data_IF_775595423226
#
_entry.id   IF_775595423226
#
_cell.length_a   1.000
_cell.length_b   1.000
_cell.length_c   1.000
_cell.angle_alpha   90.00
_cell.angle_beta   90.00
_cell.angle_gamma   90.00
#
_symmetry.space_group_name_H-M   'P 1'
#
loop_
_entity.id
_entity.type
_entity.pdbx_description
1 polymer ?
#
# COMPACT_ATOMS: atom_id res chain seq x y z
N UNK A 1 46.14 21.25 8.82
CA UNK A 1 44.40 21.58 8.83
C UNK A 1 44.29 19.78 8.66
N UNK A 2 43.25 19.79 9.83
CA UNK A 2 43.42 18.27 9.98
C UNK A 2 42.13 17.40 8.95
N UNK A 3 42.48 16.21 7.83
CA UNK A 3 41.86 15.49 7.19
C UNK A 3 40.73 14.73 7.65
N UNK A 4 40.59 14.96 8.83
CA UNK A 4 39.22 13.91 9.94
C UNK A 4 37.87 14.55 9.66
N UNK A 5 37.96 15.72 9.73
CA UNK A 5 36.84 16.66 10.18
C UNK A 5 35.60 16.65 8.72
N UNK A 6 36.66 16.38 7.39
CA UNK A 6 35.97 16.63 6.29
C UNK A 6 34.99 14.97 5.79
N UNK A 7 35.53 13.99 6.03
CA UNK A 7 35.08 13.10 5.78
C UNK A 7 34.02 12.34 7.18
N UNK A 8 33.98 13.14 8.11
CA UNK A 8 32.68 12.88 9.05
C UNK A 8 31.70 13.85 9.09
N UNK A 9 31.91 15.01 8.42
CA UNK A 9 30.87 16.01 8.18
C UNK A 9 30.33 15.50 6.57
N UNK A 10 30.85 15.00 5.95
CA UNK A 10 30.27 14.71 4.16
C UNK A 10 29.50 13.35 4.58
N UNK A 11 30.18 12.15 5.72
CA UNK A 11 29.27 11.39 6.23
C UNK A 11 27.70 11.37 6.81
N UNK A 12 28.58 12.28 7.76
CA UNK A 12 27.31 13.40 8.67
C UNK A 12 25.88 13.58 7.58
N UNK A 13 26.29 14.52 6.65
CA UNK A 13 25.85 14.99 5.60
C UNK A 13 25.31 13.97 4.89
N UNK A 14 25.40 13.03 4.20
CA UNK A 14 25.08 12.09 3.32
C UNK A 14 24.26 11.15 4.39
N UNK A 15 24.05 10.85 5.50
CA UNK A 15 23.64 9.76 6.66
C UNK A 15 22.37 11.04 6.57
N UNK A 16 22.20 12.36 6.65
CA UNK A 16 20.97 13.62 6.98
C UNK A 16 20.05 13.36 5.42
N UNK A 17 21.04 13.41 4.61
CA UNK A 17 19.89 13.43 3.02
C UNK A 17 19.86 12.04 2.85
N UNK A 18 20.11 10.97 3.11
CA UNK A 18 19.60 9.92 2.77
C UNK A 18 18.53 9.32 4.12
N UNK A 19 18.84 10.17 5.14
CA UNK A 19 17.89 9.61 6.05
C UNK A 19 16.73 10.75 5.36
N UNK A 20 16.92 12.54 5.40
CA UNK A 20 15.96 13.28 4.50
C UNK A 20 14.93 12.68 3.36
N UNK A 21 15.97 11.82 2.55
CA UNK A 21 15.08 11.06 1.63
C UNK A 21 14.43 9.72 1.52
N UNK A 22 15.07 9.13 2.72
CA UNK A 22 14.75 7.89 3.08
C UNK A 22 13.13 8.52 4.14
N UNK A 23 12.83 9.65 4.59
CA UNK A 23 11.54 10.38 5.09
C UNK A 23 10.65 10.69 3.70
N UNK A 24 11.32 11.09 2.66
CA UNK A 24 9.77 11.60 1.60
C UNK A 24 9.50 10.23 1.27
N UNK A 25 9.91 8.87 1.35
CA UNK A 25 9.56 7.61 0.90
C UNK A 25 8.47 7.30 1.62
N UNK A 26 7.70 7.85 2.16
CA UNK A 26 5.76 7.56 2.54
C UNK A 26 4.72 7.28 1.71
N UNK A 27 5.04 7.47 0.44
CA UNK A 27 3.99 8.27 -0.16
C UNK A 27 4.19 7.55 -1.90
N UNK A 28 5.50 7.07 -2.13
CA UNK A 28 5.55 6.65 -3.45
C UNK A 28 4.66 6.39 -4.70
N UNK A 29 3.50 5.33 -3.85
CA UNK A 29 2.23 4.92 -4.85
C UNK A 29 1.54 6.42 -4.88
N UNK A 30 1.49 7.64 -4.04
CA UNK A 30 0.86 8.28 -4.26
C UNK A 30 1.28 9.39 -4.98
N UNK A 31 2.28 9.76 -5.07
CA UNK A 31 3.21 10.07 -6.09
C UNK A 31 3.03 9.85 -7.49
N UNK A 32 2.72 8.31 -7.88
CA UNK A 32 2.51 7.81 -9.62
C UNK A 32 0.99 8.17 -9.57
N UNK A 33 0.06 7.70 -8.76
CA UNK A 33 -1.34 8.05 -8.61
C UNK A 33 -1.67 9.69 -9.32
N UNK A 34 -0.61 10.87 -8.48
CA UNK A 34 -1.33 11.73 -8.95
C UNK A 34 -0.42 12.47 -10.68
N UNK A 35 0.98 11.85 -10.88
CA UNK A 35 1.66 12.18 -11.65
C UNK A 35 2.21 11.58 -12.84
N UNK A 36 1.65 10.23 -12.57
CA UNK A 36 1.52 9.37 -13.87
C UNK A 36 2.93 9.04 -14.58
N UNK A 37 2.72 8.06 -15.32
CA UNK A 37 4.40 7.45 -15.23
C UNK A 37 5.21 8.42 -16.60
N UNK A 38 5.24 9.52 -17.14
CA UNK A 38 5.44 10.20 -17.77
C UNK A 38 6.52 11.56 -17.08
N UNK A 39 5.88 11.86 -15.90
CA UNK A 39 6.31 12.74 -14.87
C UNK A 39 7.90 12.55 -14.19
N UNK A 40 8.76 13.24 -14.10
CA UNK A 40 10.11 13.07 -13.62
C UNK A 40 9.77 12.76 -12.21
N UNK A 41 8.98 13.15 -11.86
CA UNK A 41 8.75 12.75 -10.36
C UNK A 41 8.52 11.49 -9.96
N UNK A 42 7.62 11.04 -10.09
CA UNK A 42 6.88 9.58 -10.72
C UNK A 42 7.79 8.58 -11.04
N UNK A 43 8.75 8.45 -12.06
CA UNK A 43 10.07 8.07 -12.54
C UNK A 43 10.96 7.78 -11.44
N UNK A 44 11.65 9.03 -10.57
CA UNK A 44 12.54 9.23 -9.76
C UNK A 44 12.00 8.30 -8.18
N UNK A 45 10.40 8.45 -7.97
CA UNK A 45 9.36 7.33 -7.02
C UNK A 45 9.63 5.83 -7.59
N UNK A 46 9.38 5.48 -8.18
CA UNK A 46 9.52 3.82 -8.85
C UNK A 46 10.98 3.72 -9.17
N UNK A 47 12.34 4.60 -9.46
CA UNK A 47 13.39 4.14 -9.43
C UNK A 47 13.72 4.05 -7.48
N UNK A 48 13.14 4.81 -6.88
CA UNK A 48 13.58 4.69 -5.87
C UNK A 48 12.97 2.99 -4.86
N UNK A 49 11.84 2.95 -5.42
CA UNK A 49 11.46 1.55 -4.95
C UNK A 49 11.69 0.03 -5.48
N UNK A 50 12.63 0.17 -6.85
CA UNK A 50 13.45 -0.43 -7.95
C UNK A 50 14.90 -0.85 -6.76
N UNK A 51 15.13 0.46 -6.53
CA UNK A 51 16.09 0.41 -5.71
C UNK A 51 15.74 -0.48 -3.89
N UNK A 52 15.16 -0.58 -3.81
CA UNK A 52 14.13 -0.76 -2.42
C UNK A 52 14.14 -2.42 -2.79
N UNK A 53 13.59 -2.83 -3.88
CA UNK A 53 13.41 -4.16 -3.93
C UNK A 53 14.43 -4.84 -4.38
N UNK A 54 15.68 -4.38 -5.28
CA UNK A 54 16.82 -5.08 -5.06
C UNK A 54 18.00 -4.96 -4.16
N UNK A 55 17.62 -3.86 -3.25
CA UNK A 55 18.24 -4.51 -1.93
C UNK A 55 17.75 -5.50 -1.10
N UNK A 56 16.68 -5.17 -1.26
CA UNK A 56 15.76 -6.96 -0.39
C UNK A 56 16.19 -7.99 -1.24
N UNK A 57 16.11 -7.95 -2.38
CA UNK A 57 16.31 -9.28 -3.20
C UNK A 57 17.71 -9.93 -3.08
N UNK A 58 18.85 -9.05 -2.49
CA UNK A 58 20.18 -9.48 -1.93
C UNK A 58 20.04 -9.84 -0.70
N UNK A 59 18.78 -9.53 -0.08
CA UNK A 59 18.67 -10.30 1.24
C UNK A 59 17.83 -11.25 1.47
N UNK A 60 16.73 -11.84 0.50
CA UNK A 60 15.89 -12.77 -0.10
C UNK A 60 16.16 -13.19 -1.34
N UNK A 61 17.10 -13.84 -1.71
CA UNK A 61 17.26 -13.83 -3.36
C UNK A 61 16.18 -14.86 -3.84
N UNK A 62 15.88 -14.58 -4.96
CA UNK A 62 14.44 -15.50 -5.80
C UNK A 62 13.23 -14.90 -5.32
N UNK A 63 13.00 -14.01 -4.29
CA UNK A 63 11.59 -13.36 -3.88
C UNK A 63 11.24 -12.30 -5.02
N UNK A 64 12.41 -11.92 -5.31
CA UNK A 64 11.51 -10.81 -6.33
C UNK A 64 11.49 -10.85 -7.75
N UNK A 65 11.20 -11.92 -8.26
CA UNK A 65 12.28 -12.72 -9.24
C UNK A 65 10.73 -12.98 -10.34
N UNK A 66 9.83 -13.66 -9.26
CA UNK A 66 8.22 -14.02 -10.24
C UNK A 66 7.19 -12.60 -11.03
N UNK A 67 7.57 -12.68 -12.87
CA UNK A 67 6.59 -11.84 -12.98
C UNK A 67 5.48 -11.49 -12.62
N UNK A 68 4.53 -12.21 -12.10
CA UNK A 68 3.61 -12.14 -11.81
C UNK A 68 3.09 -11.21 -10.77
N UNK A 69 3.88 -11.54 -9.83
CA UNK A 69 3.58 -10.80 -8.44
C UNK A 69 4.05 -9.30 -8.69
N UNK A 70 5.02 -8.50 -9.63
CA UNK A 70 4.84 -7.66 -10.37
C UNK A 70 3.51 -7.36 -10.83
N UNK A 71 3.31 -8.17 -11.80
CA UNK A 71 2.04 -7.56 -13.06
C UNK A 71 0.58 -7.76 -12.42
N UNK A 72 0.52 -8.62 -10.93
CA UNK A 72 -0.74 -8.49 -10.04
C UNK A 72 -0.84 -7.61 -9.85
N UNK A 73 0.37 -6.40 -8.83
CA UNK A 73 0.24 -5.17 -8.46
C UNK A 73 -0.44 -4.32 -9.17
N UNK A 74 0.36 -3.99 -10.52
CA UNK A 74 -0.38 -3.42 -11.72
C UNK A 74 -1.52 -3.56 -11.78
N UNK A 75 -1.61 -4.42 -12.33
CA UNK A 75 -3.40 -4.94 -12.93
C UNK A 75 -4.30 -4.72 -11.59
N UNK A 76 -3.94 -5.28 -10.89
CA UNK A 76 -5.19 -5.47 -9.64
C UNK A 76 -4.81 -3.50 -8.81
N UNK A 77 -3.81 -2.84 -9.56
CA UNK A 77 -3.94 -1.25 -8.73
C UNK A 77 -5.15 -0.79 -10.12
N UNK A 78 -4.76 -0.96 -11.59
CA UNK A 78 -5.49 -0.64 -12.21
C UNK A 78 -7.15 -0.48 -12.04
N UNK A 79 -7.62 -2.08 -11.71
CA UNK A 79 -9.11 -2.39 -11.52
C UNK A 79 -9.85 -2.04 -10.23
N UNK A 80 -8.89 -1.79 -8.91
CA UNK A 80 -8.80 -1.78 -7.39
C UNK A 80 -10.39 -1.29 -7.25
N UNK A 81 -10.33 0.41 -7.90
CA UNK A 81 -11.55 1.17 -7.47
C UNK A 81 -12.78 0.67 -8.32
N UNK A 82 -12.15 0.02 -9.23
CA UNK A 82 -13.44 -0.72 -9.82
C UNK A 82 -14.22 -1.42 -9.27
N UNK A 83 -13.56 -2.43 -9.04
CA UNK A 83 -13.73 -3.89 -7.90
C UNK A 83 -14.31 -3.26 -6.58
N UNK A 84 -14.11 -2.81 -6.30
CA UNK A 84 -14.31 -2.16 -4.50
C UNK A 84 -15.71 -1.26 -4.90
N UNK A 85 -16.09 -0.89 -5.84
CA UNK A 85 -17.05 -0.16 -6.50
C UNK A 85 -18.14 -0.82 -6.64
N UNK A 86 -17.90 -2.15 -7.17
CA UNK A 86 -19.31 -3.11 -7.50
C UNK A 86 -19.42 -3.82 -6.45
N UNK A 87 -18.37 -4.07 -5.63
CA UNK A 87 -18.66 -4.85 -4.36
C UNK A 87 -19.71 -4.37 -3.36
N UNK A 88 -19.39 -2.57 -3.18
CA UNK A 88 -20.47 -2.17 -2.55
C UNK A 88 -21.97 -2.20 -3.21
N UNK A 89 -21.70 -2.56 -4.21
CA UNK A 89 -23.10 -2.06 -5.20
C UNK A 89 -23.46 -0.69 -5.81
N UNK A 90 -22.11 -0.01 -5.74
CA UNK A 90 -22.03 0.93 -6.98
C UNK A 90 -21.88 0.72 -8.02
N UNK A 91 -21.89 1.80 -8.85
CA UNK A 91 -21.89 1.66 -10.56
C UNK A 91 -20.15 1.24 -10.48
N UNK A 92 -19.55 0.56 -11.20
CA UNK A 92 -18.06 0.39 -11.65
C UNK A 92 -17.57 1.79 -11.97
N UNK A 93 -16.49 1.63 -12.95
CA UNK A 93 -15.86 3.03 -13.94
C UNK A 93 -16.79 3.01 -15.25
N UNK A 94 -16.84 3.94 -15.70
CA UNK A 94 -17.07 4.26 -17.00
C UNK A 94 -16.49 3.51 -18.24
N UNK A 95 -16.85 3.47 -19.01
CA UNK A 95 -15.86 3.00 -20.43
C UNK A 95 -14.43 3.86 -20.45
N UNK A 96 -14.53 5.35 -20.49
CA UNK A 96 -13.82 5.99 -20.47
C UNK A 96 -12.62 5.97 -19.30
N UNK A 97 -12.77 5.69 -17.92
CA UNK A 97 -12.01 5.79 -16.87
C UNK A 97 -11.74 4.22 -17.22
N UNK A 98 -12.08 3.06 -17.16
CA UNK A 98 -11.56 1.98 -17.76
C UNK A 98 -10.17 2.43 -18.10
N UNK A 99 -10.78 2.82 -19.61
CA UNK A 99 -9.35 3.19 -20.62
C UNK A 99 -8.55 4.29 -20.01
N UNK A 100 -8.83 4.93 -19.13
CA UNK A 100 -7.63 5.72 -18.73
C UNK A 100 -7.04 4.68 -17.17
N UNK A 101 -7.46 4.23 -16.98
CA UNK A 101 -6.78 3.57 -15.88
C UNK A 101 -6.12 2.65 -16.29
N UNK A 102 -6.07 1.64 -17.22
CA UNK A 102 -5.72 0.80 -18.08
C UNK A 102 -4.26 1.43 -18.91
N UNK A 103 -4.29 2.45 -19.59
CA UNK A 103 -3.23 2.91 -19.99
C UNK A 103 -2.38 3.49 -19.33
N UNK A 104 -2.77 4.15 -18.35
CA UNK A 104 -2.43 4.28 -17.38
C UNK A 104 -1.19 3.30 -16.16
N UNK A 105 -1.74 2.45 -16.33
CA UNK A 105 -1.00 0.97 -15.45
C UNK A 105 -0.08 0.80 -16.31
N UNK A 106 -0.94 0.10 -17.86
CA UNK A 106 0.19 -0.08 -18.63
C UNK A 106 1.45 0.59 -19.00
N UNK A 107 1.50 2.20 -19.11
CA UNK A 107 2.41 2.75 -18.78
C UNK A 107 3.21 3.08 -17.81
N UNK A 108 3.06 2.56 -16.65
CA UNK A 108 3.71 2.55 -15.38
C UNK A 108 4.36 1.13 -15.35
N UNK A 109 3.99 0.11 -15.70
CA UNK A 109 4.31 -1.17 -15.77
C UNK A 109 6.20 -1.13 -16.25
N UNK A 110 6.25 -0.70 -17.27
CA UNK A 110 7.90 -1.09 -18.00
C UNK A 110 8.69 -0.17 -17.04
N UNK A 111 8.14 0.68 -16.00
CA UNK A 111 9.15 1.16 -15.01
C UNK A 111 9.48 0.50 -13.69
N UNK A 112 8.86 -0.28 -13.38
CA UNK A 112 9.26 -1.90 -12.54
C UNK A 112 10.20 -2.46 -13.14
N UNK A 113 11.45 -3.17 -12.20
CA UNK A 113 12.32 -4.44 -12.71
C UNK A 113 12.44 -5.48 -11.42
N UNK A 114 12.42 -6.10 -12.43
CA UNK A 114 12.48 -8.06 -11.32
C UNK A 114 14.13 -8.06 -11.06
N UNK A 115 14.37 -8.83 -10.19
CA UNK A 115 15.74 -8.87 -9.31
C UNK A 115 17.12 -9.59 -10.74
N UNK A 116 16.47 -9.76 -11.83
CA UNK A 116 17.61 -10.00 -12.80
C UNK A 116 18.02 -8.43 -13.71
N UNK A 117 17.21 -7.58 -13.08
CA UNK A 117 16.79 -6.76 -13.93
C UNK A 117 16.21 -6.63 -15.25
N UNK A 118 15.48 -7.62 -15.36
CA UNK A 118 14.72 -7.50 -16.15
C UNK A 118 13.15 -6.21 -16.05
N UNK A 119 12.47 -6.06 -17.43
CA UNK A 119 11.27 -5.05 -16.95
C UNK A 119 9.99 -6.06 -16.63
N UNK A 120 9.16 -5.59 -15.86
CA UNK A 120 8.10 -6.66 -15.85
C UNK A 120 7.24 -6.30 -17.37
N UNK A 121 6.92 -7.54 -17.96
CA UNK A 121 6.55 -7.88 -19.17
C UNK A 121 4.76 -8.33 -18.66
N UNK A 122 4.22 -8.42 -20.32
CA UNK A 122 3.10 -9.25 -20.53
C UNK A 122 1.60 -8.61 -19.49
N UNK A 123 2.16 -7.04 -19.56
CA UNK A 123 0.53 -6.18 -18.96
C UNK A 123 -0.66 -6.62 -19.98
N UNK A 124 -2.03 -7.03 -19.52
CA UNK A 124 -3.09 -7.05 -20.25
C UNK A 124 -3.44 -6.21 -21.57
N UNK A 125 -4.19 -6.87 -22.36
CA UNK A 125 -4.06 -6.10 -23.37
C UNK A 125 -5.73 -4.91 -23.31
N UNK A 126 -6.01 -4.68 -22.58
CA UNK A 126 -7.41 -4.15 -22.23
C UNK A 126 -7.76 -4.19 -20.86
N UNK A 127 -8.62 -3.37 -20.25
CA UNK A 127 -9.06 -3.48 -18.71
C UNK A 127 -9.34 -4.87 -18.40
N UNK A 128 -10.85 -5.46 -19.36
CA UNK A 128 -11.32 -6.61 -18.56
C UNK A 128 -10.12 -8.00 -18.82
N UNK A 129 -9.17 -8.07 -19.50
CA UNK A 129 -7.82 -8.78 -19.35
C UNK A 129 -7.62 -8.23 -18.09
N UNK A 130 -7.31 -7.08 -17.31
CA UNK A 130 -6.77 -6.97 -16.00
C UNK A 130 -7.51 -7.71 -15.49
N UNK A 131 -8.69 -8.18 -15.22
CA UNK A 131 -8.96 -8.18 -13.87
C UNK A 131 -9.87 -9.86 -13.95
N UNK A 132 -9.35 -10.20 -15.40
CA UNK A 132 -9.20 -11.44 -15.70
C UNK A 132 -8.08 -12.16 -15.10
N UNK A 133 -6.82 -11.28 -15.68
CA UNK A 133 -5.84 -11.93 -14.77
C UNK A 133 -5.67 -11.49 -13.01
N UNK A 134 -6.25 -10.72 -12.73
CA UNK A 134 -6.63 -10.71 -11.06
C UNK A 134 -7.32 -11.69 -10.77
N UNK A 135 -8.59 -12.30 -11.12
CA UNK A 135 -9.08 -13.52 -10.89
C UNK A 135 -8.60 -14.29 -10.56
N UNK A 136 -8.05 -14.55 -11.79
CA UNK A 136 -7.30 -15.91 -12.11
C UNK A 136 -5.99 -16.25 -10.44
N UNK A 137 -5.28 -14.91 -10.64
CA UNK A 137 -4.12 -14.95 -9.96
C UNK A 137 -4.69 -14.76 -8.68
N UNK A 138 -5.56 -14.53 -7.83
CA UNK A 138 -6.74 -14.37 -6.58
C UNK A 138 -6.70 -15.84 -6.10
N UNK A 139 -7.33 -16.77 -7.52
CA UNK A 139 -7.78 -17.78 -6.93
C UNK A 139 -6.99 -18.84 -7.42
N UNK A 140 -5.70 -18.64 -7.64
CA UNK A 140 -4.62 -19.55 -7.51
C UNK A 140 -4.31 -20.16 -6.15
N UNK A 141 -4.74 -21.21 -5.71
CA UNK A 141 -4.23 -22.04 -4.39
C UNK A 141 -3.11 -21.74 -3.99
N UNK A 142 -2.85 -20.77 -2.46
CA UNK A 142 -1.04 -20.71 -1.98
C UNK A 142 -1.59 -21.76 -0.98
N UNK A 143 -0.13 -22.23 -0.69
CA UNK A 143 0.20 -22.71 0.45
C UNK A 143 0.10 -21.87 1.21
N UNK A 144 -0.64 -22.20 2.96
CA UNK A 144 -0.51 -21.81 4.19
C UNK A 144 1.19 -20.76 4.58
N UNK A 145 1.09 -19.72 4.72
CA UNK A 145 2.33 -19.59 5.61
C UNK A 145 1.45 -18.58 6.84
N UNK A 146 2.19 -19.14 7.91
CA UNK A 146 1.79 -18.20 9.29
C UNK A 146 2.29 -16.97 8.54
N UNK A 147 3.05 -16.58 8.84
CA UNK A 147 3.81 -14.94 8.57
C UNK A 147 2.74 -14.37 7.84
N UNK A 148 2.32 -15.20 7.00
CA UNK A 148 1.40 -13.72 6.15
C UNK A 148 -0.08 -13.85 7.04
N UNK A 149 -0.17 -14.97 7.74
CA UNK A 149 -1.45 -14.23 8.55
C UNK A 149 -1.22 -13.70 9.51
N UNK A 150 0.05 -13.45 9.96
CA UNK A 150 0.25 -12.23 11.33
C UNK A 150 0.27 -11.12 10.42
N UNK A 151 0.62 -11.21 9.16
CA UNK A 151 0.82 -9.23 8.12
C UNK A 151 -0.59 -9.31 7.95
N UNK A 152 -1.11 -9.96 7.59
CA UNK A 152 -2.72 -10.03 7.71
C UNK A 152 -3.34 -8.97 8.28
N UNK A 153 -3.41 -10.18 9.60
CA UNK A 153 -4.10 -9.52 10.96
C UNK A 153 -3.04 -7.96 11.11
N UNK A 154 -1.76 -8.06 11.19
CA UNK A 154 -1.53 -6.69 11.36
C UNK A 154 -1.79 -5.22 11.15
N UNK A 155 -1.94 -5.85 9.53
CA UNK A 155 -2.10 -5.01 8.62
C UNK A 155 -3.76 -4.31 9.12
N UNK A 156 -4.53 -4.68 9.22
CA UNK A 156 -5.78 -4.90 10.01
C UNK A 156 -5.76 -4.51 11.10
N UNK A 157 -5.68 -4.48 12.17
CA UNK A 157 -5.07 -3.73 13.40
C UNK A 157 -4.67 -2.52 13.12
N UNK A 158 -3.68 -2.08 12.17
CA UNK A 158 -3.13 -0.96 12.29
C UNK A 158 -4.40 -0.23 11.70
N UNK A 159 -5.00 0.25 10.84
CA UNK A 159 -6.22 0.63 10.17
C UNK A 159 -6.80 0.57 11.73
N UNK A 160 -7.13 -0.20 12.37
CA UNK A 160 -8.29 0.06 13.54
C UNK A 160 -7.67 0.66 14.57
N UNK A 161 -6.03 0.98 14.97
CA UNK A 161 -5.57 1.56 16.03
C UNK A 161 -5.38 2.97 15.59
N UNK A 162 -4.94 2.89 14.36
CA UNK A 162 -5.24 4.67 13.55
C UNK A 162 -6.71 5.22 13.52
N UNK A 163 -7.55 4.71 13.09
CA UNK A 163 -8.79 5.37 12.96
C UNK A 163 -9.96 5.18 13.65
N UNK A 164 -9.63 4.13 14.70
CA UNK A 164 -10.43 3.66 16.19
C UNK A 164 -10.07 4.29 17.06
N UNK A 165 -11.02 4.48 18.52
CA UNK A 165 -10.93 4.43 19.86
C UNK A 165 -10.58 3.39 20.39
N UNK A 166 -9.48 2.84 21.67
CA UNK A 166 -9.23 1.61 22.19
C UNK A 166 -10.23 0.68 22.09
N UNK A 167 -11.38 0.90 22.43
CA UNK A 167 -12.62 0.78 22.80
C UNK A 167 -13.12 -0.41 21.47
N UNK A 168 -13.32 0.63 20.49
CA UNK A 168 -14.13 0.15 18.93
C UNK A 168 -12.95 0.11 17.70
N UNK A 169 -11.60 -0.64 18.88
CA UNK A 169 -10.65 -1.16 17.59
C UNK A 169 -11.06 -2.56 16.91
N UNK A 170 -12.02 -3.24 17.83
CA UNK A 170 -12.31 -4.59 17.01
C UNK A 170 -13.02 -4.09 15.87
N UNK A 171 -14.01 -3.40 16.51
CA UNK A 171 -14.71 -2.78 14.99
C UNK A 171 -14.03 -2.76 13.97
N UNK A 172 -13.05 -1.82 14.38
CA UNK A 172 -11.99 -1.12 13.37
C UNK A 172 -11.36 -1.92 12.58
N UNK A 173 -10.74 -2.90 12.90
CA UNK A 173 -10.31 -4.33 12.51
C UNK A 173 -11.10 -4.63 10.96
N UNK A 174 -12.73 -4.97 11.93
CA UNK A 174 -13.78 -5.53 10.99
C UNK A 174 -13.62 -5.11 9.36
N UNK A 175 -13.77 -3.50 9.89
CA UNK A 175 -13.97 -3.13 8.32
C UNK A 175 -13.18 -3.26 7.36
N UNK A 176 -11.45 -3.41 7.23
CA UNK A 176 -10.79 -4.01 6.05
C UNK A 176 -10.90 -5.33 5.68
N UNK A 177 -11.50 -6.24 6.54
CA UNK A 177 -11.58 -7.49 6.98
C UNK A 177 -12.70 -7.62 6.01
N UNK A 178 -13.73 -7.18 6.26
CA UNK A 178 -15.20 -7.34 5.90
C UNK A 178 -15.23 -7.10 4.12
N UNK A 179 -14.21 -6.16 3.77
CA UNK A 179 -14.19 -5.22 2.54
C UNK A 179 -12.63 -6.07 1.85
N UNK A 180 -12.10 -7.13 1.96
CA UNK A 180 -11.00 -7.87 1.53
C UNK A 180 -11.95 -9.17 1.00
N UNK A 181 -11.09 -9.56 0.00
CA UNK A 181 -11.72 -11.04 -0.78
C UNK A 181 -11.78 -12.38 0.24
N UNK A 182 -12.73 -13.12 -0.36
CA UNK A 182 -13.15 -14.46 0.76
C UNK A 182 -11.44 -15.50 0.31
N UNK A 183 -10.83 -15.37 -0.94
CA UNK A 183 -9.83 -15.99 -0.93
C UNK A 183 -8.48 -15.69 -0.25
N UNK A 184 -8.59 -13.94 -0.08
CA UNK A 184 -7.16 -13.95 0.28
C UNK A 184 -7.72 -14.05 1.65
N UNK A 185 -8.55 -13.92 2.37
CA UNK A 185 -9.26 -14.11 4.12
C UNK A 185 -8.39 -15.80 4.23
N UNK A 186 -9.20 -16.87 3.13
CA UNK A 186 -8.89 -17.79 3.48
C UNK A 186 -7.31 -18.64 3.19
N UNK A 187 -6.60 -17.91 1.89
CA UNK A 187 -5.04 -17.85 2.15
C UNK A 187 -4.40 -17.20 3.14
N UNK A 188 -4.51 -16.61 4.00
CA UNK A 188 -4.17 -16.28 5.16
C UNK A 188 -5.07 -16.92 6.41
N UNK A 189 -5.85 -17.87 6.48
CA UNK A 189 -6.61 -18.30 7.48
C UNK A 189 -6.48 -17.35 8.20
N UNK A 190 -7.31 -16.16 7.92
CA UNK A 190 -7.99 -15.37 8.56
C UNK A 190 -9.46 -15.62 8.80
N UNK A 191 -10.32 -15.85 9.83
CA UNK A 191 -11.66 -16.17 9.97
C UNK A 191 -12.50 -15.02 9.17
N UNK A 192 -13.62 -14.97 8.38
CA UNK A 192 -14.56 -14.03 8.04
C UNK A 192 -15.20 -13.06 8.95
N UNK A 193 -15.57 -11.77 9.10
CA UNK A 193 -16.07 -11.62 9.83
C UNK A 193 -17.74 -12.03 9.73
N UNK A 194 -18.42 -11.71 11.03
CA UNK A 194 -19.86 -12.32 11.09
C UNK A 194 -20.76 -11.87 10.06
N UNK A 195 -21.89 -12.50 9.19
CA UNK A 195 -22.01 -12.45 7.54
C UNK A 195 -22.68 -10.59 8.23
N UNK A 196 -23.69 -10.51 9.23
CA UNK A 196 -24.88 -9.38 9.72
C UNK A 196 -23.93 -8.18 9.78
N UNK A 197 -22.80 -8.23 10.62
CA UNK A 197 -21.42 -7.04 10.49
C UNK A 197 -21.12 -6.58 9.74
N UNK A 198 -20.71 -7.94 8.32
CA UNK A 198 -20.29 -7.46 7.52
C UNK A 198 -21.05 -7.09 6.47
N UNK A 199 -22.61 -7.33 6.39
CA UNK A 199 -23.31 -6.59 5.51
C UNK A 199 -23.34 -5.23 6.29
N UNK A 200 -23.39 -4.81 7.74
CA UNK A 200 -23.41 -3.43 8.02
C UNK A 200 -21.91 -2.39 7.33
N UNK A 201 -21.08 -3.03 7.60
CA UNK A 201 -19.84 -2.31 7.24
C UNK A 201 -20.19 -2.05 5.61
N UNK A 202 -20.44 -2.91 4.97
CA UNK A 202 -20.92 -2.62 3.75
C UNK A 202 -21.89 -1.33 3.53
N UNK A 203 -23.02 -2.23 4.18
CA UNK A 203 -23.78 -0.55 3.47
C UNK A 203 -23.13 0.64 4.32
N UNK A 204 -22.25 1.04 5.59
CA UNK A 204 -21.98 1.78 5.74
C UNK A 204 -21.47 2.62 4.65
N UNK A 205 -20.32 1.40 4.70
CA UNK A 205 -19.19 2.58 3.22
C UNK A 205 -19.57 2.90 1.69
N UNK A 206 -21.01 1.81 1.56
CA UNK A 206 -21.54 2.19 -0.11
C UNK A 206 -21.92 3.30 0.40
N UNK A 207 -22.72 3.94 1.47
CA UNK A 207 -23.72 4.89 1.73
C UNK A 207 -22.96 6.28 1.92
N UNK A 208 -21.70 6.01 2.81
CA UNK A 208 -20.82 7.05 2.40
C UNK A 208 -19.80 7.06 1.07
N UNK A 209 -20.01 6.17 0.66
CA UNK A 209 -19.11 7.01 -0.83
C UNK A 209 -20.15 7.37 -1.72
N UNK A 210 -21.63 6.94 -1.76
CA UNK A 210 -22.60 7.31 -2.57
C UNK A 210 -22.59 8.67 -2.44
N UNK A 211 -23.10 9.10 -0.71
CA UNK A 211 -22.90 10.16 -0.32
C UNK A 211 -22.11 11.30 -0.54
N UNK A 212 -20.83 10.77 -0.51
CA UNK A 212 -20.03 11.58 -1.50
C UNK A 212 -19.77 12.49 -2.70
N UNK A 213 -20.37 11.05 -3.25
CA UNK A 213 -20.27 11.50 -4.67
C UNK A 213 -21.52 12.24 -4.99
N UNK A 214 -22.25 12.55 -4.84
CA UNK A 214 -23.83 12.46 -4.62
C UNK A 214 -24.04 14.16 -4.49
N UNK A 215 -23.23 14.36 -2.96
CA UNK A 215 -23.77 15.89 -2.30
C UNK A 215 -23.01 16.40 -1.95
N UNK A 216 -21.09 15.59 -1.77
CA UNK A 216 -20.00 16.73 -1.62
C UNK A 216 -19.32 17.40 -2.90
N UNK A 217 -18.87 18.71 -3.33
CA UNK A 217 -18.55 18.47 -3.99
C UNK A 217 -17.04 18.15 -4.41
N UNK A 218 -16.69 18.36 -5.55
CA UNK A 218 -15.44 17.90 -6.07
C UNK A 218 -14.58 18.45 -5.79
N UNK A 219 -13.53 18.38 -5.04
CA UNK A 219 -12.48 18.94 -4.40
C UNK A 219 -11.45 19.58 -5.70
N UNK A 220 -12.17 20.66 -5.16
CA UNK A 220 -11.06 21.50 -5.97
C UNK A 220 -9.17 21.66 -6.45
N UNK A 221 -8.90 20.93 -5.48
CA UNK A 221 -7.46 20.98 -5.23
C UNK A 221 -7.18 19.03 -5.21
N UNK A 222 -6.25 18.45 -5.25
CA UNK A 222 -5.51 17.57 -5.07
C UNK A 222 -5.37 17.59 -3.50
N UNK A 223 -5.66 16.17 -2.77
CA UNK A 223 -5.12 15.84 -1.41
C UNK A 223 -3.56 16.05 -0.97
N UNK A 224 -3.12 15.51 -2.64
CA UNK A 224 -1.32 15.55 -2.66
C UNK A 224 -1.06 17.16 -2.72
N UNK A 225 -1.88 18.02 -3.34
CA UNK A 225 -1.16 19.51 -3.11
C UNK A 225 -1.02 20.20 -1.80
N UNK A 226 -2.23 19.71 -0.81
CA UNK A 226 -2.07 20.25 0.33
C UNK A 226 -1.04 19.78 0.63
N UNK A 227 -0.91 18.40 0.85
CA UNK A 227 0.73 17.80 1.50
C UNK A 227 1.53 18.62 0.84
N UNK A 228 1.59 18.96 -0.28
CA UNK A 228 3.48 19.61 -0.64
C UNK A 228 3.33 21.06 -0.22
N UNK A 229 2.22 21.98 -0.39
CA UNK A 229 1.69 23.02 0.40
C UNK A 229 2.17 23.40 1.60
N UNK A 230 2.01 22.26 2.21
CA UNK A 230 2.38 22.44 3.86
C UNK A 230 3.26 23.27 4.28
N UNK A 231 3.78 24.38 4.72
CA UNK A 231 4.66 24.94 5.97
C UNK A 231 5.69 23.86 6.43
N UNK A 232 7.07 24.23 6.53
CA UNK A 232 7.92 23.57 7.99
C UNK A 232 7.38 23.04 9.24
N UNK A 233 6.30 24.20 9.88
CA UNK A 233 5.90 23.80 10.83
C UNK A 233 4.86 22.14 10.80
N UNK A 234 3.70 22.75 9.89
CA UNK A 234 2.67 21.34 9.49
C UNK A 234 3.27 20.45 9.02
N UNK A 235 4.25 20.64 8.36
CA UNK A 235 5.28 19.39 7.84
C UNK A 235 5.79 18.23 8.60
N UNK A 236 6.35 19.10 9.71
CA UNK A 236 7.08 18.68 10.69
C UNK A 236 6.41 18.42 11.52
N UNK A 237 4.99 18.75 12.07
CA UNK A 237 4.01 18.09 12.93
C UNK A 237 3.36 16.81 12.88
N UNK A 238 2.77 17.03 11.37
CA UNK A 238 2.54 15.57 10.40
C UNK A 238 3.62 14.55 10.94
N UNK A 239 4.98 14.52 10.42
CA UNK A 239 5.90 13.67 10.49
C UNK A 239 6.38 13.22 11.87
N UNK A 240 5.95 14.05 13.10
CA UNK A 240 6.00 13.98 14.12
C UNK A 240 5.01 12.59 14.76
N UNK A 241 3.75 13.42 14.39
CA UNK A 241 2.34 12.63 14.27
C UNK A 241 2.57 10.94 13.79
N UNK A 242 3.18 11.30 12.73
CA UNK A 242 3.16 9.37 11.98
C UNK A 242 4.36 9.17 12.43
N UNK A 243 5.54 9.38 13.32
CA UNK A 243 6.03 8.77 13.79
C UNK A 243 5.67 8.31 15.12
N UNK A 244 5.16 9.05 16.12
CA UNK A 244 4.48 8.67 17.46
C UNK A 244 3.38 7.22 17.03
N UNK A 245 2.85 7.69 16.10
CA UNK A 245 1.51 6.76 15.77
C UNK A 245 2.25 5.37 15.32
N UNK A 246 3.43 5.02 14.44
CA UNK A 246 4.05 4.53 14.18
C UNK A 246 5.00 3.33 15.84
N UNK A 247 5.40 4.07 16.23
CA UNK A 247 5.63 3.92 17.90
C UNK A 247 5.05 3.87 18.43
N UNK A 248 3.55 3.90 18.80
CA UNK A 248 2.60 3.38 19.73
C UNK A 248 2.19 2.50 19.28
N UNK A 249 1.67 2.04 17.91
CA UNK A 249 1.11 1.03 16.89
C UNK A 249 2.38 -0.63 17.44
N UNK A 250 3.51 -0.17 17.12
CA UNK A 250 4.62 -1.02 17.64
C UNK A 250 4.28 -2.24 19.17
N UNK A 251 4.01 -0.66 19.92
CA UNK A 251 4.16 -1.61 21.35
C UNK A 251 2.77 -1.78 21.60
N UNK A 252 1.68 -1.71 21.38
CA UNK A 252 0.32 -2.22 21.05
C UNK A 252 0.51 -3.53 20.55
N UNK A 253 0.91 -3.71 19.35
CA UNK A 253 0.79 -4.97 18.45
C UNK A 253 2.20 -6.25 19.42
N UNK A 254 2.26 -5.91 19.81
CA UNK A 254 4.15 -6.71 20.23
C UNK A 254 3.33 -7.30 21.82
N UNK A 255 2.08 -6.35 22.42
CA UNK A 255 1.38 -6.83 23.52
C UNK A 255 0.70 -7.98 23.09
N UNK A 256 -0.04 -8.04 21.57
CA UNK A 256 -1.59 -8.45 21.66
C UNK A 256 -0.93 -9.80 20.87
N UNK A 257 0.10 -9.78 20.29
CA UNK A 257 1.06 -11.05 19.47
C UNK A 257 2.32 -10.99 19.34
N UNK A 258 2.46 -12.19 19.44
CA UNK A 258 4.19 -12.41 19.61
C UNK A 258 4.18 -13.47 18.07
N UNK A 259 5.33 -13.29 17.09
CA UNK A 259 5.01 -14.19 15.78
C UNK A 259 6.50 -14.60 15.20
N UNK A 260 7.10 -15.73 14.55
CA UNK A 260 8.47 -15.83 14.07
C UNK A 260 8.49 -14.83 12.65
N UNK A 261 9.52 -14.03 13.16
CA UNK A 261 9.74 -13.48 11.89
C UNK A 261 9.35 -11.86 12.03
N UNK A 262 8.44 -11.56 13.07
CA UNK A 262 8.57 -10.19 13.70
C UNK A 262 9.95 -9.79 13.65
N UNK A 263 9.42 -8.51 13.24
CA UNK A 263 10.94 -7.51 13.37
C UNK A 263 10.43 -6.39 15.22
N UNK A 264 9.48 -7.13 15.43
CA UNK A 264 9.66 -6.45 16.80
C UNK A 264 9.18 -7.31 17.76
N UNK A 265 9.35 -8.39 17.28
CA UNK A 265 9.76 -9.99 18.57
C UNK A 265 10.80 -10.01 19.16
N UNK A 266 10.50 -9.49 20.76
CA UNK A 266 11.69 -9.88 21.83
C UNK A 266 12.20 -10.97 21.51
N UNK A 267 13.19 -11.43 21.16
CA UNK A 267 14.25 -12.36 21.10
C UNK A 267 13.84 -12.80 22.99
N UNK A 268 13.04 -13.97 23.34
CA UNK A 268 13.21 -14.43 24.31
C UNK A 268 14.32 -14.50 25.09
N UNK A 269 14.97 -14.27 26.30
CA UNK A 269 16.22 -14.63 27.06
C UNK A 269 16.27 -15.77 27.73
#
# INVERSE_FOLDING_TARGET
MEPRRFGAQMAEKWSSEERKESRTRKNYNMTWWHYGPSDARCREAVRQVNNLHAALARQYPGNFSDNDDFLYVMTFSAVLMHRLRLRLGLSGFSDKEKIAAHHFWRDMTPLFFMEDGSTVSGYPVDFDGCLKFCENYENTPREFDERAQYVGVVIMNQFAFRYFPPGLRWLGASFPKALSLPTTLEAMRIKPVNPVLKWLIVFLVRTLMWFAEVFLPDPRESFWTTIETLDEEDAKARKDNIRSTDRDYSKYIQKKMSAPGCPFHKKAQ
#
